data_IF_394095713649
#
_entry.id   IF_394095713649
#
_cell.length_a   1.000
_cell.length_b   1.000
_cell.length_c   1.000
_cell.angle_alpha   90.00
_cell.angle_beta   90.00
_cell.angle_gamma   90.00
#
_symmetry.space_group_name_H-M   'P 1'
#
loop_
_entity.id
_entity.type
_entity.pdbx_description
1 polymer ?
#
# COMPACT_ATOMS: atom_id res chain seq x y z
N UNK A 1 -18.49 8.02 -4.88
CA UNK A 1 -17.48 7.10 -3.80
C UNK A 1 -16.17 7.14 -4.57
N UNK A 2 -14.96 7.57 -3.95
CA UNK A 2 -13.84 7.48 -4.60
C UNK A 2 -13.34 6.33 -3.88
N UNK A 3 -12.83 5.43 -4.83
CA UNK A 3 -11.91 4.10 -4.43
C UNK A 3 -10.70 4.77 -3.90
N UNK A 4 -9.56 4.13 -2.85
CA UNK A 4 -8.49 4.05 -2.47
C UNK A 4 -7.82 2.75 -3.14
N UNK A 5 -6.11 3.42 -4.12
CA UNK A 5 -5.50 2.32 -4.84
C UNK A 5 -4.07 2.37 -3.90
N UNK A 6 -3.29 1.05 -3.67
CA UNK A 6 -2.11 1.47 -3.25
C UNK A 6 -1.23 0.39 -3.87
N UNK A 7 -0.24 0.69 -4.40
CA UNK A 7 0.65 -0.31 -4.36
C UNK A 7 1.24 -1.21 -3.52
N UNK A 8 0.78 -2.76 -3.68
CA UNK A 8 1.41 -3.28 -2.59
C UNK A 8 2.58 -4.64 -3.09
N UNK A 9 3.01 -4.96 -2.03
CA UNK A 9 3.83 -5.93 -2.52
C UNK A 9 3.99 -6.87 -0.85
N UNK A 10 3.54 -8.04 -1.10
CA UNK A 10 3.95 -9.21 -0.39
C UNK A 10 5.64 -9.77 0.20
N UNK A 11 6.21 -9.92 -0.82
CA UNK A 11 7.53 -10.38 -1.45
C UNK A 11 8.04 -9.30 -0.31
N UNK A 12 8.28 -8.34 -0.36
CA UNK A 12 9.08 -7.30 0.47
C UNK A 12 8.33 -6.69 1.34
N UNK A 13 6.81 -7.10 1.58
CA UNK A 13 6.58 -6.17 2.64
C UNK A 13 6.33 -4.58 2.27
N UNK A 14 6.06 -4.15 0.62
CA UNK A 14 6.25 -2.64 0.38
C UNK A 14 4.08 -2.13 0.98
N UNK A 15 3.94 -0.75 1.48
CA UNK A 15 3.12 -0.90 1.40
C UNK A 15 2.25 -1.52 1.97
N UNK A 16 2.44 -2.64 2.99
CA UNK A 16 1.49 -3.63 3.66
C UNK A 16 0.37 -3.42 4.27
N UNK A 17 0.49 -2.43 4.96
CA UNK A 17 -0.24 -2.05 6.35
C UNK A 17 -1.28 -1.33 5.79
N UNK A 18 -1.05 -0.35 4.64
CA UNK A 18 -1.79 0.81 3.88
C UNK A 18 -3.34 0.12 3.79
N UNK A 19 -3.42 -0.86 3.08
CA UNK A 19 -5.02 -1.64 2.92
C UNK A 19 -5.97 -1.27 4.07
N UNK A 20 -5.39 -1.83 5.37
CA UNK A 20 -5.60 -2.44 6.63
C UNK A 20 -5.97 -0.80 7.63
N UNK A 21 -4.96 0.33 7.26
CA UNK A 21 -5.14 0.87 8.03
C UNK A 21 -6.38 2.07 7.52
N UNK A 22 -6.27 1.84 6.21
CA UNK A 22 -7.47 2.88 5.58
C UNK A 22 -8.85 2.02 5.34
N UNK A 23 -8.91 0.69 5.40
CA UNK A 23 -10.22 0.46 6.33
C UNK A 23 -10.42 0.41 7.89
N UNK A 24 -9.79 0.04 8.58
CA UNK A 24 -9.76 0.29 10.11
C UNK A 24 -10.20 1.82 10.22
N UNK A 25 -9.27 3.10 9.79
CA UNK A 25 -10.23 4.10 9.49
C UNK A 25 -11.97 4.14 9.10
N UNK A 26 -11.78 3.90 8.28
CA UNK A 26 -13.37 3.81 7.79
C UNK A 26 -14.00 2.75 8.79
N UNK A 27 -13.78 2.14 9.47
CA UNK A 27 -14.79 1.30 10.18
C UNK A 27 -14.69 1.54 11.92
N UNK A 28 -13.89 2.19 12.06
CA UNK A 28 -13.65 3.11 13.37
C UNK A 28 -14.22 4.55 13.25
N UNK A 29 -14.30 5.34 12.53
CA UNK A 29 -14.52 6.62 12.52
C UNK A 29 -13.49 7.29 12.23
N UNK A 30 -12.59 7.23 12.61
CA UNK A 30 -11.19 7.82 13.30
C UNK A 30 -10.54 8.13 12.10
N UNK A 31 -10.18 9.19 11.66
CA UNK A 31 -9.12 9.36 10.72
C UNK A 31 -8.36 9.87 11.38
N UNK A 32 -7.50 9.63 12.35
CA UNK A 32 -6.39 9.98 13.10
C UNK A 32 -5.34 8.89 13.76
N UNK A 33 -6.55 7.53 13.53
CA UNK A 33 -5.79 6.40 13.89
C UNK A 33 -4.70 5.49 13.49
N UNK A 34 -3.98 5.13 13.72
CA UNK A 34 -2.21 4.53 13.40
C UNK A 34 -2.08 3.71 14.01
N UNK A 35 -1.07 2.73 13.33
CA UNK A 35 -0.95 1.19 14.12
C UNK A 35 0.09 1.89 15.09
N UNK A 36 0.05 1.44 15.97
CA UNK A 36 1.26 1.79 17.18
C UNK A 36 2.47 0.60 17.28
N UNK A 37 2.56 -0.29 16.06
CA UNK A 37 3.51 -1.06 15.71
C UNK A 37 3.53 -1.62 14.69
N UNK A 38 4.33 -1.92 14.20
CA UNK A 38 4.81 -2.84 12.76
C UNK A 38 3.37 -4.04 13.26
N UNK A 39 2.87 -4.51 11.98
CA UNK A 39 2.39 -6.19 12.47
C UNK A 39 3.86 -7.12 12.44
N UNK A 40 3.85 -8.51 13.31
CA UNK A 40 4.74 -9.36 13.03
C UNK A 40 4.67 -10.13 11.79
N UNK A 41 5.68 -9.24 10.81
CA UNK A 41 5.65 -9.72 9.37
C UNK A 41 7.16 -10.94 9.32
N UNK A 42 6.98 -11.83 8.48
CA UNK A 42 7.94 -12.31 8.27
C UNK A 42 8.92 -11.41 7.47
N UNK A 43 10.08 -11.97 7.50
CA UNK A 43 11.03 -11.00 6.77
C UNK A 43 11.26 -10.86 5.19
N UNK A 44 11.44 -9.85 5.36
CA UNK A 44 10.97 -9.58 3.51
C UNK A 44 12.22 -10.91 2.38
N UNK A 45 11.58 -11.37 1.40
CA UNK A 45 12.18 -12.10 1.06
C UNK A 45 12.80 -11.39 -0.15
N UNK A 46 13.15 -10.54 -0.50
CA UNK A 46 13.45 -9.24 -1.08
C UNK A 46 13.72 -7.92 -0.52
N UNK A 47 14.62 -7.44 -0.38
CA UNK A 47 15.23 -6.35 -0.19
C UNK A 47 14.64 -5.30 -1.58
N UNK A 48 13.78 -4.14 -1.17
CA UNK A 48 13.62 -3.42 -1.76
C UNK A 48 15.04 -2.08 -2.21
N UNK A 49 15.52 -2.09 -3.32
CA UNK A 49 16.37 -1.23 -3.91
C UNK A 49 15.68 0.22 -3.38
N UNK A 50 16.08 0.89 -2.64
CA UNK A 50 15.48 2.25 -2.32
C UNK A 50 15.05 2.98 -3.34
N UNK A 51 13.79 3.35 -2.99
CA UNK A 51 12.48 4.03 -3.82
C UNK A 51 12.98 5.39 -4.43
N UNK A 52 12.80 5.63 -5.27
CA UNK A 52 13.05 7.12 -5.48
C UNK A 52 11.63 8.04 -4.65
N UNK A 53 11.98 9.20 -3.96
CA UNK A 53 11.14 9.42 -3.01
C UNK A 53 9.65 9.78 -4.10
N UNK A 54 8.62 9.51 -3.35
CA UNK A 54 7.23 9.75 -4.49
C UNK A 54 6.91 11.32 -4.66
N UNK A 55 7.11 11.58 -5.73
CA UNK A 55 6.94 12.86 -6.02
C UNK A 55 5.34 13.15 -6.13
N UNK A 56 4.58 13.76 -5.65
CA UNK A 56 3.30 14.14 -5.45
C UNK A 56 2.42 13.68 -7.01
N UNK A 57 2.06 12.63 -6.96
CA UNK A 57 0.60 12.32 -8.16
C UNK A 57 -0.82 12.61 -7.86
N UNK A 58 -0.97 13.79 -7.45
CA UNK A 58 -2.04 14.66 -7.61
C UNK A 58 -2.15 14.18 -9.30
N UNK A 59 -3.04 13.51 -9.67
CA UNK A 59 -3.99 13.44 -10.81
C UNK A 59 -3.33 13.57 -12.06
N UNK A 60 -3.16 12.14 -12.76
CA UNK A 60 -3.47 11.43 -14.27
C UNK A 60 -4.46 10.20 -13.97
N UNK A 61 -5.37 10.04 -15.03
CA UNK A 61 -6.19 9.06 -15.33
C UNK A 61 -5.44 8.43 -16.41
N UNK A 62 -4.02 7.46 -16.60
CA UNK A 62 -3.27 7.28 -17.36
C UNK A 62 -3.89 5.70 -17.73
N UNK A 63 -4.76 5.40 -18.11
CA UNK A 63 -5.11 4.03 -19.34
C UNK A 63 -4.39 3.15 -18.43
N UNK A 64 -5.08 1.95 -18.35
CA UNK A 64 -4.91 0.62 -19.19
C UNK A 64 -4.22 -0.03 -19.66
N UNK A 65 -3.57 -1.05 -18.99
CA UNK A 65 -2.91 -2.21 -18.88
C UNK A 65 -2.96 -2.73 -17.42
N UNK A 66 -3.56 -3.98 -17.44
CA UNK A 66 -2.64 -5.44 -17.80
C UNK A 66 -1.29 -4.96 -17.47
N UNK A 67 -0.93 -4.90 -16.34
CA UNK A 67 0.41 -5.66 -15.72
C UNK A 67 -0.48 -6.45 -14.61
N UNK A 68 -0.94 -7.32 -14.92
CA UNK A 68 -0.33 -9.00 -15.55
C UNK A 68 -0.18 -9.85 -14.31
N UNK A 69 -1.09 -10.47 -13.66
CA UNK A 69 -1.24 -11.49 -12.87
C UNK A 69 0.15 -11.27 -11.60
N UNK A 70 -0.60 -11.13 -10.77
CA UNK A 70 -0.51 -12.50 -9.76
C UNK A 70 0.91 -12.85 -9.45
N UNK A 71 2.05 -12.12 -9.47
CA UNK A 71 3.67 -12.68 -9.59
C UNK A 71 3.88 -13.47 -8.19
N UNK A 72 3.15 -14.83 -8.53
CA UNK A 72 3.57 -16.12 -8.67
C UNK A 72 4.37 -16.18 -9.64
#
# INVERSE_FOLDING_TARGET
MLYHYYDISAKSNYNFEKPFLWLARKLIGDPNLEFVAMPALAPPEVAQTTALPDEDDDLKPSTHSIIARIFL
#
